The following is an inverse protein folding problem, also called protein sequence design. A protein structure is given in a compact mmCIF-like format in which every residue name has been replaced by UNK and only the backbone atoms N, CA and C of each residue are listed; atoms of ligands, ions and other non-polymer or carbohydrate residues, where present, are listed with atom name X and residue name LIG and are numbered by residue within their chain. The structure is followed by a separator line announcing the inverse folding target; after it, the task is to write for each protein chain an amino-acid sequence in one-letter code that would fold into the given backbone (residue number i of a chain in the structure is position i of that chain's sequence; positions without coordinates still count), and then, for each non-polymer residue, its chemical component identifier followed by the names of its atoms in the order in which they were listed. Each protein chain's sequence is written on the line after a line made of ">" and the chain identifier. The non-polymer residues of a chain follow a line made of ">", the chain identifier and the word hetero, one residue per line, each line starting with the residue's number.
data_IF_074563309899
#
_entry.id   IF_074563309899
#
_cell.length_a   1.000
_cell.length_b   1.000
_cell.length_c   1.000
_cell.angle_alpha   90.00
_cell.angle_beta   90.00
_cell.angle_gamma   90.00
#
_symmetry.space_group_name_H-M   'P 1'
#
loop_
_entity.id
_entity.type
_entity.pdbx_description
1 polymer ?
#
# COMPACT_ATOMS: atom_id res chain seq x y z
N UNK A 1 9.96 8.69 -29.37
CA UNK A 1 8.97 9.80 -29.01
C UNK A 1 7.77 9.05 -28.04
N UNK A 2 8.04 9.49 -26.68
CA UNK A 2 6.95 8.62 -25.92
C UNK A 2 5.20 9.17 -26.72
N UNK A 3 4.70 8.36 -26.71
CA UNK A 3 3.38 8.90 -27.82
C UNK A 3 2.65 9.51 -25.98
N UNK A 4 2.17 10.83 -26.63
CA UNK A 4 1.20 11.89 -26.15
C UNK A 4 -0.62 11.34 -25.89
N UNK A 5 -0.57 10.12 -25.53
CA UNK A 5 -2.30 9.47 -25.45
C UNK A 5 -2.41 9.78 -24.08
N UNK A 6 -3.75 10.59 -24.03
CA UNK A 6 -4.11 10.33 -22.95
C UNK A 6 -5.04 9.07 -22.30
N UNK A 7 -4.85 8.27 -22.99
CA UNK A 7 -4.84 6.96 -22.37
C UNK A 7 -4.10 6.59 -21.00
N UNK A 8 -2.71 7.15 -21.22
CA UNK A 8 -1.67 6.69 -20.14
C UNK A 8 -2.45 7.68 -19.11
N UNK A 9 -3.41 8.07 -18.99
CA UNK A 9 -4.13 9.15 -17.49
C UNK A 9 -5.80 8.21 -17.65
N UNK A 10 -5.94 7.89 -18.49
CA UNK A 10 -7.63 7.74 -18.50
C UNK A 10 -7.92 6.25 -19.34
N UNK A 11 -8.62 5.31 -18.28
CA UNK A 11 -9.13 3.82 -19.10
C UNK A 11 -10.45 4.13 -19.33
N UNK A 12 -11.11 4.74 -18.54
CA UNK A 12 -12.57 4.53 -19.01
C UNK A 12 -12.98 5.13 -20.68
N UNK A 13 -13.42 3.99 -20.96
CA UNK A 13 -13.64 4.26 -22.79
C UNK A 13 -14.44 5.17 -23.25
N UNK A 14 -15.70 5.32 -21.96
CA UNK A 14 -16.48 6.84 -22.39
C UNK A 14 -16.13 8.20 -22.42
N UNK A 15 -14.96 7.95 -21.53
CA UNK A 15 -14.62 9.60 -21.12
C UNK A 15 -13.74 9.86 -22.03
N UNK A 16 -12.84 8.96 -22.94
CA UNK A 16 -12.00 9.16 -23.61
C UNK A 16 -12.77 9.52 -24.69
N UNK A 17 -14.07 8.88 -25.05
CA UNK A 17 -14.33 8.97 -26.35
C UNK A 17 -15.55 10.54 -26.11
N UNK A 18 -15.68 11.01 -25.39
CA UNK A 18 -15.87 12.34 -24.99
C UNK A 18 -15.28 13.50 -25.11
N UNK A 19 -13.94 12.92 -24.49
CA UNK A 19 -12.59 13.65 -24.41
C UNK A 19 -12.84 13.54 -26.06
N UNK A 20 -12.27 13.01 -27.18
CA UNK A 20 -12.24 12.92 -28.31
C UNK A 20 -13.69 13.39 -29.40
N UNK A 21 -14.95 13.71 -28.70
CA UNK A 21 -15.69 14.51 -29.17
C UNK A 21 -15.73 16.15 -29.54
N UNK A 22 -14.92 16.62 -28.22
CA UNK A 22 -14.39 17.71 -27.71
C UNK A 22 -13.04 18.32 -28.46
N UNK A 23 -12.71 17.37 -28.73
CA UNK A 23 -11.01 17.57 -29.97
C UNK A 23 -10.11 17.21 -28.97
N UNK A 24 -9.80 16.83 -27.44
CA UNK A 24 -8.92 16.71 -26.67
C UNK A 24 -8.71 15.05 -26.63
N UNK A 25 -7.42 15.35 -27.25
CA UNK A 25 -6.47 13.92 -27.76
C UNK A 25 -5.22 13.55 -26.95
N UNK A 26 -4.80 14.98 -26.40
CA UNK A 26 -3.33 15.23 -26.10
C UNK A 26 -3.24 15.04 -24.56
N UNK A 27 -1.91 14.59 -23.94
CA UNK A 27 -1.44 14.82 -22.36
C UNK A 27 -2.00 16.54 -22.09
N UNK A 28 -0.83 17.58 -23.37
CA UNK A 28 -0.62 18.92 -23.04
C UNK A 28 -1.98 19.52 -23.33
N UNK A 29 -3.34 19.17 -24.23
CA UNK A 29 -4.20 19.63 -24.04
C UNK A 29 -4.78 19.00 -22.81
N UNK A 30 -5.15 17.89 -22.01
CA UNK A 30 -5.63 17.61 -20.64
C UNK A 30 -5.00 17.85 -19.50
N UNK A 31 -3.49 19.03 -19.82
CA UNK A 31 -3.02 19.37 -18.46
C UNK A 31 -3.35 20.72 -18.90
N UNK A 32 -3.65 21.49 -19.89
CA UNK A 32 -4.37 22.55 -19.44
C UNK A 32 -5.57 23.14 -19.96
N UNK A 33 -6.15 21.81 -19.59
CA UNK A 33 -7.92 22.10 -19.13
C UNK A 33 -8.12 22.63 -17.57
N UNK A 34 -9.45 23.55 -17.74
CA UNK A 34 -9.62 23.83 -16.31
C UNK A 34 -10.27 22.57 -15.63
N UNK A 35 -10.38 22.70 -14.16
CA UNK A 35 -10.95 21.43 -13.26
C UNK A 35 -11.83 21.55 -13.73
N UNK A 36 -13.07 22.47 -13.66
CA UNK A 36 -14.45 22.94 -14.35
C UNK A 36 -14.63 22.33 -15.51
N UNK A 37 -13.88 22.73 -16.59
CA UNK A 37 -13.93 22.15 -18.00
C UNK A 37 -14.03 20.90 -17.55
N UNK A 38 -12.98 19.93 -17.42
CA UNK A 38 -13.27 18.51 -16.84
C UNK A 38 -14.18 17.95 -16.07
N UNK A 39 -14.63 18.58 -15.33
CA UNK A 39 -15.74 18.06 -14.11
C UNK A 39 -17.08 18.66 -15.30
N UNK A 40 -17.16 19.21 -16.39
CA UNK A 40 -18.64 18.97 -17.28
C UNK A 40 -18.14 17.76 -18.01
N UNK A 41 -17.35 17.11 -18.01
CA UNK A 41 -17.66 15.60 -18.47
C UNK A 41 -18.11 14.67 -18.16
N UNK A 42 -19.39 13.71 -18.41
CA UNK A 42 -19.81 12.90 -17.60
C UNK A 42 -18.51 11.76 -17.51
N UNK A 43 -18.71 11.30 -16.35
CA UNK A 43 -18.16 10.23 -15.64
C UNK A 43 -16.94 11.26 -14.94
N UNK A 44 -16.43 12.15 -15.22
CA UNK A 44 -15.28 12.90 -13.98
C UNK A 44 -15.89 14.00 -13.08
N UNK A 45 -16.08 13.25 -11.80
CA UNK A 45 -16.35 14.14 -10.83
C UNK A 45 -14.97 15.30 -10.08
N UNK A 46 -15.34 16.19 -9.47
CA UNK A 46 -14.94 17.00 -8.52
C UNK A 46 -12.81 16.30 -7.99
N UNK A 47 -13.11 14.76 -7.33
CA UNK A 47 -11.82 14.46 -7.03
C UNK A 47 -11.46 13.92 -8.10
N UNK A 48 -11.45 13.48 -9.61
CA UNK A 48 -10.93 12.53 -10.69
C UNK A 48 -10.63 13.81 -11.44
N UNK A 49 -11.07 15.19 -11.53
CA UNK A 49 -10.44 16.20 -12.39
C UNK A 49 -9.38 17.30 -11.93
N UNK A 50 -9.10 17.39 -10.55
CA UNK A 50 -7.42 17.46 -10.11
C UNK A 50 -6.24 16.50 -10.77
N UNK A 51 -6.66 15.47 -10.08
CA UNK A 51 -5.75 14.50 -10.52
C UNK A 51 -5.79 14.07 -11.44
N UNK A 52 -7.05 13.65 -12.99
CA UNK A 52 -6.92 14.14 -14.30
C UNK A 52 -5.52 14.87 -14.93
N UNK A 53 -5.87 15.98 -14.97
CA UNK A 53 -4.85 17.17 -14.39
C UNK A 53 -3.27 17.18 -14.21
N UNK A 54 -3.30 16.28 -13.13
CA UNK A 54 -1.78 16.81 -12.73
C UNK A 54 -1.23 15.13 -13.11
N UNK A 55 -2.10 14.10 -13.48
CA UNK A 55 -1.71 12.98 -14.26
C UNK A 55 -0.92 13.14 -15.37
N UNK A 56 -1.53 13.72 -16.20
CA UNK A 56 -1.62 14.74 -17.76
C UNK A 56 0.14 15.58 -17.44
N UNK A 57 0.09 16.19 -16.40
CA UNK A 57 1.22 17.29 -16.09
C UNK A 57 2.13 16.83 -15.41
N UNK A 58 2.27 15.45 -15.11
CA UNK A 58 3.52 14.33 -14.40
C UNK A 58 3.73 14.04 -15.52
N UNK A 59 3.14 13.35 -17.10
CA UNK A 59 3.71 12.68 -17.65
C UNK A 59 4.51 13.38 -18.68
N UNK A 60 4.33 14.72 -18.42
CA UNK A 60 4.58 15.80 -19.98
C UNK A 60 6.11 16.62 -18.51
N UNK A 61 6.34 16.08 -17.68
CA UNK A 61 7.39 17.10 -16.65
C UNK A 61 7.98 15.54 -16.19
N UNK A 62 7.59 14.57 -16.62
CA UNK A 62 8.40 12.92 -15.62
C UNK A 62 9.13 13.41 -14.63
N UNK A 63 7.67 14.26 -13.63
CA UNK A 63 7.89 14.50 -12.04
C UNK A 63 7.00 14.02 -11.30
N UNK A 64 6.72 14.03 -9.96
CA UNK A 64 5.77 14.09 -9.35
C UNK A 64 5.10 15.43 -9.37
N UNK A 65 3.81 15.38 -9.24
CA UNK A 65 2.54 16.48 -9.29
C UNK A 65 2.22 16.74 -8.53
N UNK A 66 1.93 17.35 -7.55
CA UNK A 66 1.33 17.73 -6.28
C UNK A 66 -0.26 18.71 -6.66
N UNK A 67 -1.32 17.92 -6.51
CA UNK A 67 -2.76 18.88 -6.70
C UNK A 67 -3.46 18.78 -5.23
N UNK A 68 -3.16 18.07 -4.06
CA UNK A 68 -3.59 18.17 -2.29
C UNK A 68 -2.71 18.19 -1.66
N UNK A 69 -3.32 18.48 -0.85
CA UNK A 69 -2.67 18.67 0.44
C UNK A 69 -2.63 16.78 1.45
N UNK A 70 -1.31 17.06 1.92
CA UNK A 70 -1.46 15.82 2.86
C UNK A 70 -1.31 16.23 4.51
N UNK A 71 -2.49 15.29 4.68
CA UNK A 71 -2.70 15.77 5.77
C UNK A 71 -1.74 15.62 7.23
N UNK A 72 -1.99 16.38 8.30
CA UNK A 72 -0.82 16.97 9.31
C UNK A 72 -0.56 15.46 10.12
N UNK A 73 -1.69 14.81 10.32
CA UNK A 73 -1.51 13.42 11.23
C UNK A 73 -1.06 12.61 10.47
N UNK A 74 -0.20 12.77 9.66
CA UNK A 74 0.78 11.58 8.74
C UNK A 74 2.00 11.44 9.35
N UNK A 75 1.97 13.66 9.68
CA UNK A 75 3.85 13.40 9.57
C UNK A 75 3.98 13.14 10.96
N UNK A 76 3.41 12.26 11.72
CA UNK A 76 3.74 12.14 12.79
C UNK A 76 4.27 10.24 12.75
N UNK A 77 5.84 9.90 13.40
CA UNK A 77 6.39 8.55 13.13
C UNK A 77 4.87 7.90 13.70
N UNK A 78 5.03 6.21 12.66
CA UNK A 78 4.02 5.54 13.41
C UNK A 78 4.72 3.82 12.70
N UNK A 79 4.14 2.93 13.07
CA UNK A 79 4.44 1.33 12.33
C UNK A 79 3.49 1.49 10.97
N UNK A 80 4.21 0.62 10.29
CA UNK A 80 3.81 -0.21 9.19
C UNK A 80 3.46 -1.56 9.30
N UNK A 81 2.20 -1.82 8.40
CA UNK A 81 1.77 -3.14 8.70
C UNK A 81 1.70 -3.23 7.37
N UNK A 82 2.18 -4.88 7.00
CA UNK A 82 1.91 -5.32 6.00
C UNK A 82 0.71 -7.03 6.77
N UNK A 83 -0.01 -7.24 5.81
CA UNK A 83 -0.98 -8.36 6.27
C UNK A 83 -1.14 -9.61 4.70
N UNK A 84 -0.89 -10.88 4.77
CA UNK A 84 -0.76 -11.81 3.72
C UNK A 84 -1.58 -12.46 4.52
N UNK A 85 -2.77 -13.13 3.78
CA UNK A 85 -4.35 -13.82 3.51
C UNK A 85 -3.85 -15.44 2.84
N UNK A 86 -4.05 -16.33 3.12
CA UNK A 86 -4.89 -17.00 1.92
C UNK A 86 -5.80 -17.16 1.22
N UNK A 87 -5.27 -16.97 -0.25
CA UNK A 87 -6.64 -16.56 -0.88
C UNK A 87 -7.65 -17.61 -1.35
N UNK A 88 -7.23 -19.03 -0.88
CA UNK A 88 -8.08 -20.05 -1.55
C UNK A 88 -9.42 -19.86 -0.42
N UNK A 89 -9.15 -19.14 0.88
CA UNK A 89 -10.57 -18.89 1.73
C UNK A 89 -11.02 -18.03 1.49
N UNK A 90 -12.55 -18.30 1.88
CA UNK A 90 -13.54 -17.51 1.88
C UNK A 90 -14.17 -17.15 3.59
N UNK A 91 -13.58 -15.62 3.90
CA UNK A 91 -13.25 -14.69 3.49
C UNK A 91 -12.07 -15.05 3.29
N UNK A 92 -10.91 -14.26 2.77
CA UNK A 92 -9.25 -14.82 2.50
C UNK A 92 -8.92 -14.45 4.33
N UNK A 93 -8.65 -15.49 4.57
CA UNK A 93 -7.96 -15.43 5.90
C UNK A 93 -6.55 -15.30 6.19
N UNK A 94 -6.06 -14.27 6.63
CA UNK A 94 -4.70 -13.91 7.34
C UNK A 94 -3.63 -15.15 7.28
N UNK A 95 -2.72 -15.03 7.41
CA UNK A 95 -1.54 -15.99 7.55
C UNK A 95 0.01 -15.51 8.88
N UNK A 96 0.17 -14.09 8.18
CA UNK A 96 0.97 -13.90 8.53
C UNK A 96 1.18 -12.16 8.66
N UNK A 97 1.47 -11.58 9.55
CA UNK A 97 1.71 -10.06 9.81
C UNK A 97 2.97 -9.63 10.08
N UNK A 98 3.13 -8.64 9.33
CA UNK A 98 4.51 -7.62 9.65
C UNK A 98 4.04 -6.39 9.87
N UNK A 99 4.61 -6.15 11.09
CA UNK A 99 4.35 -4.97 11.79
C UNK A 99 6.16 -4.16 12.39
N UNK A 100 6.46 -3.43 10.97
CA UNK A 100 7.34 -2.61 11.05
C UNK A 100 7.61 -0.86 12.22
N UNK A 101 8.11 -1.03 12.89
CA UNK A 101 8.25 0.02 14.08
C UNK A 101 8.86 1.32 13.45
N UNK A 102 8.18 2.56 14.22
CA UNK A 102 9.51 3.60 13.40
C UNK A 102 10.83 3.63 13.26
N UNK A 103 11.61 3.19 13.97
CA UNK A 103 13.09 2.44 14.11
C UNK A 103 13.46 0.97 13.14
N UNK A 104 12.60 0.53 12.45
CA UNK A 104 12.42 -0.22 11.39
C UNK A 104 13.27 -2.04 12.63
N UNK A 105 12.23 -1.84 13.04
CA UNK A 105 12.22 -3.26 13.93
C UNK A 105 10.98 -3.94 13.53
N UNK A 106 11.45 -5.40 13.15
CA UNK A 106 10.24 -5.57 12.35
C UNK A 106 9.18 -7.56 13.62
N UNK A 107 8.56 -7.08 13.86
CA UNK A 107 7.18 -7.74 14.25
C UNK A 107 6.67 -8.88 13.72
N UNK A 108 7.01 -10.03 13.50
CA UNK A 108 6.36 -11.35 12.57
C UNK A 108 5.28 -12.27 13.50
N UNK A 109 4.25 -12.27 13.02
CA UNK A 109 3.59 -13.29 13.58
C UNK A 109 2.62 -13.68 12.81
N UNK A 110 2.65 -15.20 12.58
CA UNK A 110 1.68 -16.13 12.09
C UNK A 110 1.28 -16.96 12.74
N UNK A 111 -0.26 -17.36 11.64
CA UNK A 111 -0.91 -17.94 12.57
C UNK A 111 -1.16 -19.65 12.37
N UNK A 112 -0.48 -20.13 12.86
CA UNK A 112 -0.68 -21.49 13.30
C UNK A 112 -0.38 -22.66 14.61
N UNK A 113 -1.94 -22.70 14.92
CA UNK A 113 -2.73 -23.52 15.86
C UNK A 113 -1.86 -25.17 15.90
N UNK A 114 -1.28 -25.26 15.10
CA UNK A 114 -0.79 -26.86 15.47
C UNK A 114 0.77 -26.80 16.75
N UNK A 115 1.47 -25.15 16.10
CA UNK A 115 2.55 -25.11 17.24
C UNK A 115 2.82 -23.79 17.43
N UNK A 116 2.12 -22.84 18.60
CA UNK A 116 1.90 -21.88 19.02
C UNK A 116 2.86 -21.87 19.99
N UNK A 117 4.27 -21.96 19.31
CA UNK A 117 5.75 -21.42 20.42
C UNK A 117 6.35 -20.42 19.49
N UNK A 118 6.95 -19.63 19.77
CA UNK A 118 7.17 -18.60 19.00
C UNK A 118 9.15 -19.24 18.61
N UNK A 119 9.23 -18.83 17.45
CA UNK A 119 10.33 -19.39 16.58
C UNK A 119 11.83 -18.58 16.40
N UNK A 120 12.65 -18.65 16.76
CA UNK A 120 13.82 -18.21 15.50
C UNK A 120 14.16 -19.07 13.90
N UNK A 121 14.39 -17.84 13.18
CA UNK A 121 15.09 -18.15 11.84
C UNK A 121 16.25 -17.85 11.67
N UNK A 122 16.96 -18.26 10.83
CA UNK A 122 18.28 -18.73 10.24
C UNK A 122 19.18 -17.53 11.13
N UNK A 123 18.53 -16.54 10.63
CA UNK A 123 19.01 -15.57 10.39
C UNK A 123 18.73 -14.15 12.16
N UNK A 124 18.51 -15.14 12.79
CA UNK A 124 17.97 -14.89 13.95
C UNK A 124 16.72 -13.98 14.90
N UNK A 125 15.85 -13.69 13.37
CA UNK A 125 14.36 -13.45 13.67
C UNK A 125 13.78 -13.65 14.60
N UNK A 126 12.89 -13.43 15.32
CA UNK A 126 11.85 -14.10 16.37
C UNK A 126 10.71 -13.80 15.00
N UNK A 127 9.81 -14.94 15.46
CA UNK A 127 8.56 -14.73 14.91
C UNK A 127 7.85 -15.55 15.75
N UNK A 128 6.59 -14.96 16.03
CA UNK A 128 5.39 -14.77 16.95
C UNK A 128 4.85 -16.03 16.00
N UNK A 129 4.98 -17.46 16.71
CA UNK A 129 3.38 -18.34 16.23
C UNK A 129 2.41 -18.24 16.89
N UNK A 130 1.09 -18.18 16.06
CA UNK A 130 0.24 -17.72 17.46
C UNK A 130 -0.98 -18.88 17.11
N UNK A 131 -1.71 -19.44 17.94
CA UNK A 131 -2.91 -20.27 17.68
C UNK A 131 -4.70 -19.88 16.86
N UNK A 132 -3.89 -18.88 16.68
CA UNK A 132 -5.27 -18.41 15.99
C UNK A 132 -4.95 -16.45 15.46
N UNK A 133 -5.79 -16.88 14.14
CA UNK A 133 -5.42 -15.01 13.86
C UNK A 133 -5.98 -13.78 14.37
N UNK A 134 -7.14 -14.23 15.57
CA UNK A 134 -7.34 -13.15 15.95
C UNK A 134 -6.29 -12.85 17.57
N UNK A 135 -5.21 -13.81 17.47
CA UNK A 135 -4.05 -13.66 18.77
C UNK A 135 -3.12 -12.53 17.87
N UNK A 136 -2.96 -12.86 16.42
CA UNK A 136 -1.97 -11.97 15.92
C UNK A 136 -2.69 -10.46 15.58
N UNK A 137 -4.02 -10.38 15.47
CA UNK A 137 -4.31 -8.84 15.65
C UNK A 137 -4.54 -8.78 16.52
N UNK A 138 -4.63 -9.02 18.16
CA UNK A 138 -4.76 -8.17 19.39
C UNK A 138 -3.22 -8.23 19.68
N UNK A 139 -2.01 -8.82 19.28
CA UNK A 139 -0.53 -8.19 18.95
C UNK A 139 -0.47 -7.14 18.27
N UNK A 140 -0.40 -6.66 17.04
CA UNK A 140 -1.00 -5.37 16.57
C UNK A 140 -1.42 -4.65 17.38
N UNK A 141 -2.74 -4.79 17.77
CA UNK A 141 -3.55 -3.55 18.77
C UNK A 141 -2.31 -3.44 19.66
N UNK A 142 -1.91 -4.52 20.74
CA UNK A 142 -1.15 -4.01 21.99
C UNK A 142 0.00 -3.39 22.07
N UNK A 143 0.79 -3.67 20.77
CA UNK A 143 2.08 -3.20 20.25
C UNK A 143 1.91 -1.49 20.19
N UNK A 144 0.88 -1.65 19.25
CA UNK A 144 -0.10 0.15 18.27
C UNK A 144 -0.03 1.15 20.17
N UNK A 145 -0.82 0.48 21.13
CA UNK A 145 -1.63 0.82 22.10
C UNK A 145 -0.06 1.43 23.48
N UNK A 146 0.99 -0.02 23.26
CA UNK A 146 1.94 0.28 24.46
C UNK A 146 2.96 1.15 24.01
N UNK A 147 3.31 1.55 22.32
CA UNK A 147 3.81 2.32 22.25
C UNK A 147 3.10 3.82 21.15
N UNK A 148 2.21 4.02 21.25
CA UNK A 148 1.15 4.95 21.21
C UNK A 148 1.46 4.85 19.31
N UNK A 149 1.47 4.13 18.85
CA UNK A 149 1.41 4.21 17.91
C UNK A 149 0.17 4.55 16.37
N UNK A 150 0.79 5.01 15.13
CA UNK A 150 -0.53 5.50 14.11
C UNK A 150 0.00 4.30 13.66
N UNK A 151 -0.78 3.38 12.92
CA UNK A 151 -0.65 2.64 12.05
C UNK A 151 -0.78 2.44 10.69
N UNK A 152 -0.05 2.58 10.04
CA UNK A 152 -0.10 2.90 8.09
C UNK A 152 -0.15 1.54 7.62
N UNK A 153 -0.44 1.57 6.78
CA UNK A 153 -0.92 0.49 5.65
C UNK A 153 -0.87 1.03 3.41
N UNK A 154 -0.89 0.10 2.80
CA UNK A 154 -1.24 0.61 1.52
C UNK A 154 -2.34 0.04 0.90
N UNK A 155 -3.47 1.17 0.70
CA UNK A 155 -4.58 -0.06 0.26
C UNK A 155 -5.29 -0.48 0.84
N UNK A 156 -7.15 -0.46 0.51
CA UNK A 156 -8.03 -0.94 1.14
C UNK A 156 -7.99 -2.06 1.52
N UNK A 157 -6.65 -3.46 1.48
CA UNK A 157 -6.84 -4.62 1.56
C UNK A 157 -6.53 -4.98 3.13
N UNK A 158 -5.77 -4.46 3.73
CA UNK A 158 -5.95 -4.83 5.03
C UNK A 158 -6.84 -4.15 6.01
N UNK A 159 -7.82 -2.93 5.94
CA UNK A 159 -9.12 -2.50 6.68
C UNK A 159 -10.03 -3.47 6.12
N UNK A 160 -9.93 -4.01 4.94
CA UNK A 160 -10.96 -5.28 4.45
C UNK A 160 -11.31 -6.40 5.28
N UNK A 161 -9.15 -6.81 5.68
CA UNK A 161 -9.05 -8.31 6.83
C UNK A 161 -9.23 -7.91 7.82
N UNK A 162 -9.01 -6.39 8.56
CA UNK A 162 -9.79 -6.35 9.86
C UNK A 162 -11.17 -6.28 10.08
N UNK A 163 -11.75 -5.85 8.91
CA UNK A 163 -12.96 -5.80 9.13
C UNK A 163 -13.56 -7.20 9.31
N UNK A 164 -13.51 -8.04 8.60
CA UNK A 164 -13.71 -9.57 8.00
C UNK A 164 -13.03 -10.69 9.23
N UNK A 165 -11.60 -10.38 9.52
CA UNK A 165 -11.34 -11.53 10.35
C UNK A 165 -10.79 -11.17 12.14
N UNK A 166 -10.93 -9.64 12.52
CA UNK A 166 -10.70 -9.26 13.42
C UNK A 166 -11.48 -9.31 14.89
N UNK A 167 -11.44 -10.17 16.06
CA UNK A 167 -12.57 -9.55 16.58
C UNK A 167 -12.77 -8.29 17.02
N UNK A 168 -14.30 -7.50 17.06
CA UNK A 168 -14.98 -6.88 17.32
C UNK A 168 -14.22 -5.56 18.28
N UNK A 169 -13.95 -6.16 19.75
CA UNK A 169 -12.81 -5.05 20.09
C UNK A 169 -11.35 -4.78 19.70
N UNK A 170 -10.93 -5.54 19.42
CA UNK A 170 -9.52 -5.15 18.06
C UNK A 170 -10.01 -4.18 17.36
N UNK A 171 -10.88 -4.45 16.32
CA UNK A 171 -11.38 -3.55 15.63
C UNK A 171 -11.86 -2.23 16.09
N UNK A 172 -12.65 -2.26 17.48
CA UNK A 172 -12.63 -0.74 17.60
C UNK A 172 -11.72 -0.30 18.00
N UNK A 173 -10.64 -0.97 18.55
CA UNK A 173 -9.16 -0.07 18.91
C UNK A 173 -8.27 0.02 18.04
N UNK A 174 -8.54 -0.68 16.96
CA UNK A 174 -7.69 -0.46 16.02
C UNK A 174 -7.96 0.41 15.11
N UNK A 175 -8.98 0.36 14.40
CA UNK A 175 -9.46 1.66 13.63
C UNK A 175 -9.29 3.19 13.64
N UNK A 176 -9.07 3.78 15.02
CA UNK A 176 -9.17 5.02 14.84
C UNK A 176 -7.65 5.72 14.75
N UNK A 177 -6.63 4.48 14.87
CA UNK A 177 -5.07 4.77 14.79
C UNK A 177 -4.59 4.49 13.44
N UNK A 178 -5.53 3.57 12.32
CA UNK A 178 -5.26 2.76 11.29
C UNK A 178 -5.13 4.25 10.12
N UNK A 179 -3.83 4.44 9.00
CA UNK A 179 -4.13 5.14 8.27
C UNK A 179 -3.78 4.39 6.61
N UNK A 180 -4.79 4.75 5.68
CA UNK A 180 -4.34 4.14 4.22
C UNK A 180 -3.35 5.21 3.87
N UNK A 181 -2.32 5.31 3.60
CA UNK A 181 -1.57 5.76 2.76
C UNK A 181 -1.72 5.79 1.48
N UNK A 182 -2.29 4.63 0.96
CA UNK A 182 -2.36 4.94 -0.28
C UNK A 182 -3.74 5.80 -0.92
N UNK A 183 -4.54 5.78 -0.40
CA UNK A 183 -5.72 6.71 -0.02
C UNK A 183 -5.22 8.87 -0.24
N UNK A 184 -4.18 8.20 0.75
CA UNK A 184 -4.00 9.88 0.89
C UNK A 184 -2.61 10.53 -0.29
N UNK A 185 -2.35 9.44 -0.80
CA UNK A 185 -1.18 9.71 -1.67
C UNK A 185 -1.71 10.25 -3.02
N UNK A 186 -2.77 9.08 -3.60
CA UNK A 186 -3.65 9.44 -4.88
C UNK A 186 -4.73 10.64 -4.86
N UNK A 187 -5.19 11.10 -3.36
CA UNK A 187 -5.77 12.14 -2.71
C UNK A 187 -4.59 13.72 -2.91
N UNK A 188 -3.65 13.55 -3.19
CA UNK A 188 -2.99 14.37 -3.09
C UNK A 188 -1.75 14.33 -4.41
N UNK A 189 -1.36 13.49 -4.49
CA UNK A 189 -0.29 13.08 -5.66
C UNK A 189 -0.33 12.23 -6.97
N UNK A 190 0.34 12.98 -8.15
CA UNK A 190 0.48 12.40 -9.52
C UNK A 190 1.52 11.97 -9.79
N UNK A 191 2.28 10.82 -10.15
CA UNK A 191 2.88 10.20 -10.75
C UNK A 191 3.03 9.74 -12.32
N UNK A 192 3.76 10.19 -13.11
CA UNK A 192 4.06 9.80 -14.61
C UNK A 192 4.14 8.08 -14.38
N UNK A 193 3.25 7.36 -13.82
CA UNK A 193 2.96 5.78 -13.75
C UNK A 193 1.37 5.34 -14.27
N UNK A 194 1.21 4.55 -14.81
CA UNK A 194 -0.10 4.00 -15.27
C UNK A 194 -0.66 3.49 -13.83
N UNK A 195 -0.02 3.64 -13.15
CA UNK A 195 -0.37 2.17 -11.55
C UNK A 195 -0.05 3.09 -10.73
N UNK A 196 -1.06 3.29 -9.10
CA UNK A 196 -0.56 3.73 -8.13
C UNK A 196 -0.17 2.62 -7.30
N UNK A 197 0.20 1.33 -7.66
CA UNK A 197 -0.06 0.07 -6.88
C UNK A 197 1.39 0.27 -5.88
N UNK A 198 1.63 -0.75 -4.87
CA UNK A 198 2.49 -0.68 -3.87
C UNK A 198 4.02 -0.28 -4.97
N UNK A 199 4.32 -1.21 -6.09
CA UNK A 199 5.36 -2.06 -6.96
C UNK A 199 5.77 -0.58 -7.14
N UNK A 200 4.70 -0.31 -8.18
CA UNK A 200 5.11 0.99 -9.20
C UNK A 200 5.52 2.35 -8.57
N UNK A 201 4.53 2.93 -7.60
CA UNK A 201 5.29 4.07 -6.57
C UNK A 201 6.21 3.97 -5.88
N UNK A 202 6.16 2.53 -5.22
CA UNK A 202 7.75 2.66 -4.43
C UNK A 202 9.14 2.78 -5.59
N UNK A 203 8.80 2.10 -6.95
CA UNK A 203 9.94 2.05 -7.59
C UNK A 203 10.12 3.75 -8.27
N UNK A 204 9.33 4.26 -8.57
CA UNK A 204 9.16 5.44 -9.15
C UNK A 204 9.87 6.52 -8.04
N UNK A 205 9.47 6.13 -6.76
CA UNK A 205 9.82 6.86 -5.84
C UNK A 205 11.69 6.30 -5.04
N UNK A 206 12.16 5.49 -6.01
CA UNK A 206 13.77 5.03 -5.91
C UNK A 206 13.50 3.57 -4.91
N UNK A 207 12.74 3.06 -4.35
CA UNK A 207 12.99 1.81 -4.12
C UNK A 207 12.66 0.95 -4.89
N UNK A 208 14.60 0.08 -4.53
CA UNK A 208 15.16 -0.76 -5.42
C UNK A 208 15.28 -2.49 -5.24
N UNK A 209 15.01 -2.16 -3.51
CA UNK A 209 14.94 -3.80 -2.94
C UNK A 209 14.08 -4.64 -3.29
N UNK A 210 13.14 -4.94 -4.40
CA UNK A 210 12.35 -5.89 -5.00
C UNK A 210 13.22 -7.59 -5.06
N UNK A 211 12.54 -8.37 -4.57
CA UNK A 211 12.92 -9.63 -5.30
C UNK A 211 12.64 -9.80 -6.36
N UNK A 212 13.77 -10.29 -7.19
CA UNK A 212 13.89 -10.60 -8.89
C UNK A 212 12.19 -11.71 -9.40
N UNK A 213 11.79 -12.16 -8.54
CA UNK A 213 10.41 -13.00 -8.61
C UNK A 213 8.97 -11.67 -8.03
N UNK A 214 9.04 -10.82 -7.72
CA UNK A 214 7.75 -10.05 -7.22
C UNK A 214 6.93 -10.25 -7.82
N UNK A 215 6.05 -11.19 -7.28
CA UNK A 215 4.33 -11.64 -7.91
C UNK A 215 3.85 -12.01 -6.53
N UNK A 216 2.64 -11.09 -6.28
CA UNK A 216 1.72 -10.86 -5.11
C UNK A 216 1.75 -12.63 -4.17
N UNK A 217 1.74 -13.76 -4.56
CA UNK A 217 1.10 -14.65 -4.64
C UNK A 217 2.97 -15.51 -4.06
N UNK A 218 3.96 -15.04 -4.21
CA UNK A 218 5.34 -15.68 -4.34
C UNK A 218 5.66 -15.95 -2.09
N UNK A 219 5.08 -15.05 -1.99
CA UNK A 219 5.17 -15.06 0.04
C UNK A 219 4.35 -15.85 -0.13
N UNK A 220 2.76 -16.52 -0.24
CA UNK A 220 2.01 -17.33 0.21
C UNK A 220 2.67 -18.79 -0.24
N UNK A 221 3.02 -19.28 -1.30
CA UNK A 221 4.21 -20.30 -2.06
C UNK A 221 4.76 -20.45 -1.25
N UNK A 222 5.76 -19.34 -0.77
CA UNK A 222 6.54 -19.77 0.19
C UNK A 222 6.55 -20.29 1.41
N UNK A 223 5.44 -19.24 1.97
CA UNK A 223 4.90 -19.49 3.40
C UNK A 223 4.01 -21.59 3.36
N UNK A 224 3.41 -21.93 2.26
CA UNK A 224 2.68 -23.07 1.98
C UNK A 224 3.76 -24.51 2.14
N UNK A 225 5.09 -23.91 1.29
CA UNK A 225 6.65 -25.09 1.42
C UNK A 225 6.42 -24.98 2.29
N UNK A 226 7.08 -23.84 3.69
CA UNK A 226 7.02 -24.49 4.70
C UNK A 226 6.30 -24.94 5.56
N UNK A 227 4.96 -24.81 5.82
CA UNK A 227 4.00 -25.33 6.37
C UNK A 227 3.67 -26.93 5.85
N UNK A 228 4.28 -27.03 4.75
CA UNK A 228 4.41 -28.59 3.91
C UNK A 228 5.56 -28.94 4.70
N UNK A 229 6.71 -28.61 4.96
CA UNK A 229 7.84 -29.43 5.73
C UNK A 229 9.00 -28.20 6.83
N UNK A 230 7.93 -28.33 7.59
CA UNK A 230 9.00 -27.13 8.61
C UNK A 230 10.35 -27.07 9.37
N UNK A 231 11.47 -28.16 8.15
CA UNK A 231 12.46 -28.22 8.58
C UNK A 231 13.01 -27.56 6.98
N UNK A 232 11.90 -26.79 6.91
CA UNK A 232 12.36 -25.47 5.94
C UNK A 232 12.21 -24.09 6.02
N UNK A 233 13.17 -23.64 6.99
CA UNK A 233 12.91 -22.56 7.78
C UNK A 233 13.47 -20.96 7.12
N UNK A 234 13.84 -21.52 5.54
CA UNK A 234 14.60 -20.92 4.62
C UNK A 234 13.24 -20.38 3.97
N UNK A 235 12.46 -21.51 3.88
CA UNK A 235 10.90 -21.16 3.04
C UNK A 235 10.41 -19.85 4.01
N UNK A 236 10.15 -20.31 5.39
CA UNK A 236 9.57 -19.41 6.11
C UNK A 236 9.98 -17.54 6.04
N UNK A 237 11.43 -18.13 6.08
CA UNK A 237 12.40 -16.64 5.83
C UNK A 237 11.96 -16.10 4.88
N UNK A 238 11.84 -16.54 3.55
CA UNK A 238 11.49 -16.08 2.12
C UNK A 238 10.05 -15.18 1.89
N UNK A 239 9.01 -15.99 2.61
CA UNK A 239 7.73 -15.73 2.90
C UNK A 239 7.56 -14.71 3.41
N UNK A 240 8.69 -14.02 4.61
CA UNK A 240 8.92 -12.92 5.57
C UNK A 240 9.63 -11.81 5.42
N UNK A 241 10.68 -12.01 4.25
CA UNK A 241 11.20 -11.11 3.56
C UNK A 241 10.36 -10.34 2.37
N UNK A 242 9.36 -11.08 1.81
CA UNK A 242 8.37 -10.19 0.86
C UNK A 242 7.94 -9.26 1.68
N UNK A 243 7.37 -9.95 2.70
CA UNK A 243 6.39 -9.25 3.53
C UNK A 243 7.51 -7.87 4.44
N UNK A 244 8.71 -8.41 4.59
CA UNK A 244 9.63 -7.20 4.71
C UNK A 244 9.72 -5.89 4.08
N UNK A 245 9.95 -6.68 2.71
CA UNK A 245 9.91 -5.90 1.31
C UNK A 245 8.72 -5.00 1.58
N UNK A 246 7.72 -4.81 1.09
CA UNK A 246 6.19 -4.48 1.48
C UNK A 246 6.20 -3.40 2.43
N UNK A 247 6.88 -3.58 3.49
CA UNK A 247 7.20 -2.96 4.92
C UNK A 247 8.14 -1.13 4.63
N UNK A 248 9.22 -2.08 3.75
CA UNK A 248 9.92 -0.79 3.46
C UNK A 248 9.84 -0.38 2.67
N UNK A 249 9.21 -0.59 1.37
CA UNK A 249 8.52 0.22 0.20
C UNK A 249 7.46 1.20 0.51
N UNK A 250 6.49 0.63 1.60
CA UNK A 250 5.52 1.70 2.48
C UNK A 250 6.51 2.98 2.90
N UNK A 251 7.07 2.86 3.85
CA UNK A 251 8.66 2.78 4.80
C UNK A 251 9.04 4.17 3.80
N UNK A 252 9.42 3.71 2.36
CA UNK A 252 10.37 4.86 1.77
C UNK A 252 8.56 5.52 1.16
N UNK A 253 7.86 5.47 0.68
CA UNK A 253 6.58 6.46 0.24
C UNK A 253 6.62 7.18 1.54
N UNK A 254 6.13 6.98 3.03
CA UNK A 254 5.65 7.83 3.23
C UNK A 254 7.01 8.87 4.26
N UNK A 255 8.13 8.14 3.70
CA UNK A 255 9.51 9.08 4.61
C UNK A 255 9.20 10.48 2.76
N UNK A 256 9.17 9.86 1.68
CA UNK A 256 9.19 10.96 0.48
C UNK A 256 7.78 11.68 0.69
N UNK A 257 6.85 11.38 1.46
CA UNK A 257 5.46 11.97 1.80
C UNK A 257 5.66 13.37 2.65
N UNK A 258 6.41 12.74 3.65
CA UNK A 258 6.91 13.86 4.97
C UNK A 258 7.63 14.96 5.12
N UNK A 259 8.92 14.23 4.16
CA UNK A 259 10.21 14.74 4.37
C UNK A 259 9.48 15.80 2.68
N UNK A 260 9.62 16.17 2.10
CA UNK A 260 8.69 16.82 0.98
C UNK A 260 8.16 18.12 1.60
N UNK A 261 8.92 19.33 1.68
CA UNK A 261 8.09 20.36 2.18
C UNK A 261 7.39 20.33 1.41
N UNK A 262 6.09 20.47 2.00
CA UNK A 262 4.55 21.33 1.38
C UNK A 262 4.65 22.15 1.43
N UNK A 263 5.88 23.00 0.65
CA UNK A 263 6.23 24.42 0.27
C UNK A 263 5.73 24.59 -0.76
N UNK A 264 4.47 24.54 -1.21
CA UNK A 264 3.50 25.24 -2.54
C UNK A 264 2.78 26.31 -1.13
N UNK A 265 3.46 27.21 -1.36
CA UNK A 265 2.76 28.97 -1.19
C UNK A 265 2.92 28.95 -2.39
#
# INVERSE_FOLDING_TARGET
>A
MQSNDIQKVITRKAVIAELARRGVRTLEQLATMSVEDLQSISGIGEKTAPRIRASAQAYLENKPVWFGSIPENIRKQGAILDVRVDPDTLPEWPWGFCLSSPVQEKHYVIDMPEMPVPMHLPDGRMVGLVPHIHYAWAHVRDLAFEYKWTIYYWGKSILKHLNETAPPEVQKDLKPCMVDLHKIFVDAVALPSKSTGLVDTASYLGYTNWPKDNKPFMSHLAYLHWRRDQNRPDALQDALDRMAHNTDAVSRIWWWMTSVNGAGS
#
